data_IF_234601166825
#
_entry.id   IF_234601166825
#
_cell.length_a   1.000
_cell.length_b   1.000
_cell.length_c   1.000
_cell.angle_alpha   90.00
_cell.angle_beta   90.00
_cell.angle_gamma   90.00
#
_symmetry.space_group_name_H-M   'P 1'
#
loop_
_entity.id
_entity.type
_entity.pdbx_description
1 polymer ?
#
# COMPACT_ATOMS: atom_id res chain seq x y z
N UNK A 1 19.37 10.39 -2.79
CA UNK A 1 18.66 9.75 -3.84
C UNK A 1 17.11 8.81 -3.18
N UNK A 2 16.15 9.30 -3.96
CA UNK A 2 14.71 8.49 -2.95
C UNK A 2 14.94 7.25 -3.50
N UNK A 3 14.26 6.40 -2.38
CA UNK A 3 14.15 4.94 -2.70
C UNK A 3 12.69 4.97 -2.13
N UNK A 4 11.96 3.27 -2.52
CA UNK A 4 10.79 3.19 -1.51
C UNK A 4 10.96 2.86 -0.55
N UNK A 5 10.08 3.41 0.25
CA UNK A 5 10.07 3.24 1.97
C UNK A 5 9.62 2.48 2.48
N UNK A 6 8.64 1.59 2.01
CA UNK A 6 8.49 0.17 2.70
C UNK A 6 8.92 -0.71 1.33
N UNK A 7 9.23 -2.12 2.19
CA UNK A 7 9.78 -3.09 1.56
C UNK A 7 8.69 -4.42 1.09
N UNK A 8 9.22 -5.58 0.17
CA UNK A 8 8.32 -6.12 -0.14
C UNK A 8 8.72 -6.99 1.35
N UNK A 9 7.07 -7.73 1.56
CA UNK A 9 6.85 -8.43 2.95
C UNK A 9 6.53 -7.81 3.78
N UNK A 10 6.41 -6.46 4.03
CA UNK A 10 6.38 -5.46 5.36
C UNK A 10 5.05 -5.12 5.37
N UNK A 11 4.04 -5.15 6.36
CA UNK A 11 2.71 -5.44 6.72
C UNK A 11 2.23 -3.56 6.90
N UNK A 12 1.37 -2.92 6.18
CA UNK A 12 1.21 -2.05 5.97
C UNK A 12 -0.08 -1.84 6.56
N UNK A 13 -0.08 -0.33 6.88
CA UNK A 13 -1.89 -0.11 6.83
C UNK A 13 -2.57 0.82 5.72
N UNK A 14 -3.58 0.52 5.25
CA UNK A 14 -3.92 1.52 3.47
C UNK A 14 -5.30 2.40 4.23
N UNK A 15 -4.87 3.63 4.00
CA UNK A 15 -6.24 4.44 4.38
C UNK A 15 -6.93 4.82 3.33
N UNK A 16 -7.51 4.45 3.14
CA UNK A 16 -8.67 4.34 1.91
C UNK A 16 -9.09 6.73 2.11
N UNK A 17 -9.41 6.80 1.23
CA UNK A 17 -10.06 8.48 1.20
C UNK A 17 -11.75 8.21 2.14
N UNK A 18 -11.41 9.89 2.44
CA UNK A 18 -13.01 9.89 3.18
C UNK A 18 -14.38 9.23 2.54
N UNK A 19 -14.99 8.52 3.21
CA UNK A 19 -16.13 7.80 2.91
C UNK A 19 -16.07 6.56 2.26
N UNK A 20 -14.88 5.67 2.27
CA UNK A 20 -14.43 4.58 1.62
C UNK A 20 -14.78 3.79 2.74
N UNK A 21 -15.45 2.67 2.51
CA UNK A 21 -15.85 1.20 3.17
C UNK A 21 -14.88 1.40 4.16
N UNK A 22 -15.07 0.77 5.26
CA UNK A 22 -14.15 0.85 6.51
C UNK A 22 -13.53 -0.98 5.89
N UNK A 23 -14.19 -1.14 5.64
CA UNK A 23 -13.52 -3.08 5.29
C UNK A 23 -12.58 -2.99 4.22
N UNK A 24 -11.86 -1.66 3.64
CA UNK A 24 -10.56 -1.34 3.03
C UNK A 24 -9.67 -1.33 3.79
N UNK A 25 -9.95 -0.56 4.90
CA UNK A 25 -9.12 -0.84 6.25
C UNK A 25 -8.75 -2.02 6.67
N UNK A 26 -7.24 -2.07 7.09
CA UNK A 26 -6.84 -3.32 7.81
C UNK A 26 -5.21 -3.66 7.32
N UNK A 27 -4.71 -4.65 7.62
CA UNK A 27 -3.66 -4.94 7.46
C UNK A 27 -2.97 -5.40 6.16
N UNK A 28 -2.53 -5.07 5.56
CA UNK A 28 -1.78 -5.44 3.70
C UNK A 28 -0.46 -5.76 4.19
N UNK A 29 -0.10 -6.64 2.95
CA UNK A 29 1.47 -6.49 2.66
C UNK A 29 2.02 -5.97 1.74
N UNK A 30 3.03 -5.71 1.33
CA UNK A 30 3.35 -5.28 0.08
C UNK A 30 4.28 -6.77 -0.13
N UNK A 31 3.24 -6.92 -1.61
CA UNK A 31 3.69 -8.08 -2.79
C UNK A 31 5.02 -7.19 -3.50
N UNK A 32 5.04 -6.54 -4.06
CA UNK A 32 5.86 -6.24 -4.92
C UNK A 32 6.28 -3.84 -4.95
N UNK A 33 7.40 -3.96 -4.95
CA UNK A 33 7.52 -2.08 -5.17
C UNK A 33 7.42 -2.24 -6.95
N UNK A 34 6.66 -0.99 -6.99
CA UNK A 34 6.67 -0.73 -8.38
C UNK A 34 7.66 0.55 -8.98
N UNK A 35 7.88 0.85 -10.00
CA UNK A 35 8.50 2.12 -10.29
C UNK A 35 7.64 3.68 -9.91
N UNK A 36 8.23 4.79 -9.46
CA UNK A 36 8.08 5.55 -9.38
C UNK A 36 6.73 6.28 -10.81
N UNK A 37 5.83 6.72 -10.72
CA UNK A 37 4.99 7.40 -11.11
C UNK A 37 4.67 8.49 -10.48
N UNK A 38 4.56 9.84 -11.88
CA UNK A 38 4.51 11.19 -11.61
C UNK A 38 5.65 11.48 -10.00
N UNK A 39 5.33 11.82 -8.71
CA UNK A 39 5.67 12.63 -7.87
C UNK A 39 5.83 11.04 -6.51
N UNK A 40 6.00 9.56 -7.05
CA UNK A 40 5.00 9.29 -5.85
C UNK A 40 5.56 7.80 -6.37
N UNK A 41 6.66 7.31 -5.52
CA UNK A 41 6.33 5.91 -5.43
C UNK A 41 5.12 4.89 -5.42
N UNK A 42 4.96 3.54 -6.04
CA UNK A 42 3.86 2.89 -5.79
C UNK A 42 4.30 1.84 -5.86
N UNK A 43 3.20 0.71 -5.03
CA UNK A 43 3.49 -0.19 -4.65
C UNK A 43 2.34 -1.71 -5.06
N UNK A 44 2.31 -2.59 -5.08
CA UNK A 44 1.24 -3.71 -5.34
C UNK A 44 1.07 -4.30 -3.64
N UNK A 45 0.01 -4.06 -2.89
CA UNK A 45 -0.13 -4.77 -1.80
C UNK A 45 -1.38 -5.25 -1.63
N UNK A 46 -1.23 -6.74 -1.44
CA UNK A 46 -2.11 -7.54 -1.22
C UNK A 46 -2.80 -7.82 0.67
N UNK A 47 -4.50 -7.66 0.58
CA UNK A 47 -4.89 -7.92 1.92
C UNK A 47 -4.56 -8.96 2.69
N UNK A 48 -4.30 -9.14 3.81
CA UNK A 48 -4.27 -10.17 4.79
C UNK A 48 -5.64 -10.74 4.94
N UNK A 49 -6.71 -9.99 5.00
CA UNK A 49 -7.57 -10.56 5.38
C UNK A 49 -8.53 -10.94 4.03
N UNK A 50 -9.03 -10.60 3.11
CA UNK A 50 -9.66 -10.81 1.87
C UNK A 50 -8.61 -11.54 0.46
N UNK A 51 -7.44 -10.93 0.66
CA UNK A 51 -6.33 -11.82 -0.15
C UNK A 51 -6.81 -11.24 -1.62
N UNK A 52 -6.80 -9.89 -2.00
CA UNK A 52 -7.39 -9.35 -2.76
C UNK A 52 -6.12 -8.07 -3.09
N UNK A 53 -5.36 -7.75 -4.26
CA UNK A 53 -4.15 -7.15 -4.70
C UNK A 53 -4.69 -5.84 -4.66
N UNK A 54 -4.26 -4.66 -4.78
CA UNK A 54 -4.18 -3.30 -5.31
C UNK A 54 -2.80 -2.81 -5.54
N UNK A 55 -3.23 -1.84 -6.29
CA UNK A 55 -1.91 -0.27 -6.49
C UNK A 55 -2.24 0.50 -5.65
N UNK A 56 -1.51 0.96 -5.02
CA UNK A 56 -1.22 1.89 -4.07
C UNK A 56 -0.55 2.97 -4.17
N UNK A 57 -0.18 4.68 -3.86
CA UNK A 57 0.90 5.17 -4.08
C UNK A 57 1.31 5.54 -2.17
N UNK A 58 2.38 5.46 -2.18
CA UNK A 58 3.17 5.51 -1.13
C UNK A 58 2.58 6.57 0.02
N UNK A 59 1.87 7.38 -0.23
CA UNK A 59 1.46 8.30 0.31
C UNK A 59 0.30 7.76 0.76
N UNK A 60 -0.22 6.73 0.87
CA UNK A 60 -1.61 6.26 0.82
C UNK A 60 -1.83 4.77 1.81
N UNK A 61 -0.46 4.33 2.12
CA UNK A 61 -0.16 3.48 2.88
C UNK A 61 1.23 4.15 3.99
N UNK A 62 0.96 3.45 5.03
CA UNK A 62 1.61 3.71 6.83
C UNK A 62 2.19 2.28 7.05
N UNK A 63 2.90 1.83 7.94
CA UNK A 63 3.70 1.38 8.25
C UNK A 63 2.60 0.94 9.50
N UNK A 64 2.22 -0.48 9.73
CA UNK A 64 1.59 -0.83 10.59
C UNK A 64 1.85 -1.08 12.14
#
# INVERSE_FOLDING_TARGET
>A
MASHKFAVGQTLRFSPSLGEDSRRKGRYKVVRQLPEAGNAFQYRIKSETYGHERVVREDQIERW
#
